data_IF_342090340021
#
_entry.id   IF_342090340021
#
_cell.length_a   1.000
_cell.length_b   1.000
_cell.length_c   1.000
_cell.angle_alpha   90.00
_cell.angle_beta   90.00
_cell.angle_gamma   90.00
#
_symmetry.space_group_name_H-M   'P 1'
#
loop_
_entity.id
_entity.type
_entity.pdbx_description
1 polymer ?
#
# COMPACT_ATOMS: atom_id res chain seq x y z
N UNK A 1 10.30 5.83 2.31
CA UNK A 1 9.38 5.29 4.03
C UNK A 1 8.12 6.12 3.94
N UNK A 2 6.94 5.43 3.88
CA UNK A 2 5.47 6.15 4.54
C UNK A 2 5.67 6.84 5.88
N UNK A 3 5.48 7.82 5.84
CA UNK A 3 5.11 8.68 7.02
C UNK A 3 3.32 8.57 7.77
N UNK A 4 3.62 8.44 9.20
CA UNK A 4 2.51 8.35 9.75
C UNK A 4 1.58 9.53 9.27
N UNK A 5 1.71 10.63 9.68
CA UNK A 5 0.73 11.97 9.00
C UNK A 5 0.47 11.81 8.03
N UNK A 6 1.38 10.92 6.45
CA UNK A 6 0.74 11.25 5.34
C UNK A 6 -0.18 9.90 4.83
N UNK A 7 0.25 8.82 5.77
CA UNK A 7 -0.87 7.78 5.99
C UNK A 7 -2.19 8.02 6.47
N UNK A 8 -2.37 9.17 7.12
CA UNK A 8 -3.57 9.81 7.92
C UNK A 8 -4.43 10.77 7.06
N UNK A 9 -3.62 11.34 6.54
CA UNK A 9 -3.94 12.71 5.71
C UNK A 9 -4.53 12.42 4.14
N UNK A 10 -3.79 10.79 3.47
CA UNK A 10 -4.43 10.55 2.52
C UNK A 10 -5.20 9.71 2.35
N UNK A 11 -5.89 9.26 3.84
CA UNK A 11 -7.08 8.17 4.29
C UNK A 11 -6.99 7.34 4.00
N UNK A 12 -5.27 6.51 3.84
CA UNK A 12 -4.69 5.55 3.66
C UNK A 12 -5.50 4.37 4.77
N UNK A 13 -4.81 4.59 6.34
CA UNK A 13 -5.27 3.97 6.78
C UNK A 13 -6.72 3.49 7.26
N UNK A 14 -7.49 4.43 6.94
CA UNK A 14 -9.28 4.26 6.66
C UNK A 14 -9.72 3.16 5.93
N UNK A 15 -8.71 3.54 4.65
CA UNK A 15 -9.23 2.59 3.37
C UNK A 15 -8.43 1.15 3.73
N UNK A 16 -7.94 0.90 4.47
CA UNK A 16 -7.44 -0.14 4.46
C UNK A 16 -7.84 -1.30 6.11
N UNK A 17 -8.21 -0.65 6.81
CA UNK A 17 -9.24 -0.86 8.15
C UNK A 17 -10.88 -1.10 7.82
N UNK A 18 -11.43 -0.05 6.71
CA UNK A 18 -12.34 -0.79 5.76
C UNK A 18 -12.54 -1.96 5.07
N UNK A 19 -11.10 -2.32 4.38
CA UNK A 19 -11.02 -3.37 3.88
C UNK A 19 -10.50 -5.03 4.60
N UNK A 20 -10.80 -4.47 6.27
CA UNK A 20 -10.22 -5.32 6.79
C UNK A 20 -11.53 -6.11 6.98
N UNK A 21 -10.87 -7.80 7.04
CA UNK A 21 -11.88 -8.73 7.37
C UNK A 21 -12.29 -8.72 8.43
N UNK A 22 -14.08 -8.96 8.64
CA UNK A 22 -14.74 -8.93 9.94
C UNK A 22 -14.21 -10.17 10.76
N UNK A 23 -14.71 -9.46 12.37
CA UNK A 23 -13.45 -10.46 13.30
C UNK A 23 -13.66 -11.60 13.12
N UNK A 24 -13.12 -12.91 13.40
CA UNK A 24 -13.42 -14.32 13.24
C UNK A 24 -14.36 -14.68 14.74
N UNK A 25 -14.52 -15.25 14.31
CA UNK A 25 -16.16 -15.72 15.00
C UNK A 25 -15.24 -16.68 16.16
N UNK A 26 -15.18 -16.13 17.78
CA UNK A 26 -14.81 -16.87 19.01
C UNK A 26 -14.95 -18.06 18.76
N UNK A 27 -16.01 -18.32 18.35
CA UNK A 27 -16.45 -20.12 18.35
C UNK A 27 -15.47 -20.96 17.67
N UNK A 28 -14.77 -20.10 16.60
CA UNK A 28 -13.91 -21.21 15.28
C UNK A 28 -12.39 -20.19 15.55
N UNK A 29 -12.23 -19.68 16.46
CA UNK A 29 -11.07 -19.08 16.55
C UNK A 29 -9.99 -19.81 17.53
N UNK A 30 -8.76 -20.60 16.86
CA UNK A 30 -8.06 -21.43 17.75
C UNK A 30 -7.55 -20.45 19.59
N UNK A 31 -7.79 -21.03 20.48
CA UNK A 31 -7.36 -20.42 22.05
C UNK A 31 -6.13 -19.68 22.05
N UNK A 32 -5.32 -19.71 21.07
CA UNK A 32 -4.01 -18.71 21.51
C UNK A 32 -3.79 -17.65 21.61
N UNK A 33 -5.21 -16.98 20.64
CA UNK A 33 -4.77 -14.85 20.17
C UNK A 33 -6.04 -14.32 20.36
N UNK A 34 -7.15 -15.12 21.20
CA UNK A 34 -8.05 -13.78 21.73
C UNK A 34 -8.44 -12.58 21.46
N UNK A 35 -6.97 -11.97 21.55
CA UNK A 35 -6.73 -10.66 21.58
C UNK A 35 -7.11 -9.87 19.58
N UNK A 36 -6.87 -10.62 19.13
CA UNK A 36 -6.89 -10.58 16.92
C UNK A 36 -8.53 -9.82 17.35
N UNK A 37 -9.20 -10.00 17.84
CA UNK A 37 -11.06 -9.66 17.69
C UNK A 37 -11.44 -8.83 17.65
N UNK A 38 -10.53 -7.94 19.26
CA UNK A 38 -10.84 -6.62 19.31
C UNK A 38 -10.60 -5.32 18.38
N UNK A 39 -11.49 -4.58 17.81
CA UNK A 39 -11.39 -3.63 16.55
C UNK A 39 -9.96 -2.62 16.60
N UNK A 40 -9.52 -2.33 17.81
CA UNK A 40 -8.65 -1.53 18.16
C UNK A 40 -6.84 -2.51 18.62
N UNK A 41 -7.04 -3.46 18.42
CA UNK A 41 -6.21 -4.21 18.37
C UNK A 41 -5.71 -4.29 17.46
N UNK A 42 -6.89 -5.06 16.00
CA UNK A 42 -6.85 -5.05 14.53
C UNK A 42 -5.86 -3.82 14.38
N UNK A 43 -6.55 -2.55 14.01
CA UNK A 43 -5.67 -1.30 13.97
C UNK A 43 -4.67 -1.29 14.28
N UNK A 44 -4.32 -1.53 15.76
CA UNK A 44 -2.38 -1.43 16.23
C UNK A 44 -1.69 -2.26 15.35
N UNK A 45 -2.55 -3.66 14.92
CA UNK A 45 -1.41 -4.21 14.36
C UNK A 45 -1.21 -4.13 12.71
N UNK A 46 -2.24 -3.45 12.41
CA UNK A 46 -2.37 -2.77 10.80
C UNK A 46 -1.08 -1.75 10.73
N UNK A 47 -1.23 -1.22 11.83
CA UNK A 47 -0.35 0.14 12.14
C UNK A 47 1.22 -0.69 12.40
N UNK A 48 1.44 -1.60 12.93
CA UNK A 48 2.55 -2.35 13.38
C UNK A 48 3.04 -3.17 11.96
N UNK A 49 2.29 -3.45 10.55
CA UNK A 49 2.61 -4.09 9.91
C UNK A 49 3.19 -2.77 8.30
N UNK A 50 2.43 -1.44 8.77
CA UNK A 50 2.61 -0.60 7.46
C UNK A 50 3.46 -0.27 8.14
N UNK A 51 3.99 0.33 9.15
CA UNK A 51 5.29 1.34 9.72
C UNK A 51 6.88 0.43 10.03
N UNK A 52 6.39 -1.51 9.40
CA UNK A 52 7.88 -2.12 10.39
C UNK A 52 8.85 -1.44 9.46
N UNK A 53 8.48 -1.18 7.85
CA UNK A 53 9.64 -0.01 6.85
C UNK A 53 10.39 1.00 7.83
N UNK A 54 8.94 2.02 8.54
CA UNK A 54 9.86 3.15 8.87
C UNK A 54 10.87 2.82 10.54
N UNK A 55 10.43 1.71 10.88
CA UNK A 55 11.27 1.41 11.94
C UNK A 55 12.34 0.85 11.52
N UNK A 56 13.24 0.38 10.45
CA UNK A 56 14.16 -0.35 9.80
C UNK A 56 13.87 -1.60 9.33
N UNK A 57 12.64 -2.83 9.89
CA UNK A 57 12.32 -3.55 9.93
C UNK A 57 11.88 -3.90 8.19
N UNK A 58 12.47 -5.69 7.67
CA UNK A 58 12.20 -5.49 6.69
C UNK A 58 10.73 -6.70 6.18
N UNK A 59 11.06 -7.32 7.52
CA UNK A 59 10.40 -8.94 7.45
C UNK A 59 9.66 -8.73 8.58
N UNK A 60 8.01 -9.16 8.43
CA UNK A 60 7.62 -9.85 9.96
C UNK A 60 8.33 -10.54 10.95
N UNK A 61 9.45 -11.32 10.50
CA UNK A 61 10.08 -12.30 11.65
C UNK A 61 11.52 -11.84 11.73
N UNK A 62 11.76 -10.06 11.59
CA UNK A 62 12.33 -9.65 12.36
C UNK A 62 12.00 -8.89 13.52
N UNK A 63 10.52 -9.26 14.42
CA UNK A 63 9.70 -8.50 14.71
C UNK A 63 10.42 -9.70 16.34
N UNK A 64 10.82 -10.50 15.91
CA UNK A 64 11.67 -11.57 17.04
C UNK A 64 12.51 -11.27 18.36
N UNK A 65 13.62 -9.81 17.52
CA UNK A 65 14.95 -9.59 18.15
C UNK A 65 14.50 -7.67 18.17
N UNK A 66 13.12 -7.49 18.04
CA UNK A 66 13.08 -6.05 17.79
C UNK A 66 12.36 -5.50 19.30
N UNK A 67 13.73 -4.45 19.83
CA UNK A 67 13.48 -4.15 21.39
C UNK A 67 13.15 -2.53 21.28
N UNK A 68 12.92 -2.02 20.24
CA UNK A 68 13.20 -0.33 19.67
C UNK A 68 11.73 -0.24 20.15
N UNK A 69 11.35 1.15 20.89
CA UNK A 69 10.00 1.52 21.28
C UNK A 69 9.38 2.16 19.74
N UNK A 70 9.54 2.52 18.80
CA UNK A 70 9.01 2.61 17.55
C UNK A 70 7.60 2.37 17.18
N UNK A 71 7.73 1.28 17.16
CA UNK A 71 6.23 0.53 17.05
C UNK A 71 4.63 0.73 18.19
N UNK A 72 5.96 0.51 19.70
CA UNK A 72 5.47 0.85 20.39
C UNK A 72 4.33 2.04 20.71
N UNK A 73 5.31 3.25 20.19
CA UNK A 73 4.73 4.57 20.08
C UNK A 73 3.92 4.49 19.50
N UNK A 74 4.14 4.37 18.00
CA UNK A 74 2.81 4.22 17.24
C UNK A 74 1.60 3.48 17.16
N UNK A 75 1.74 2.52 17.99
CA UNK A 75 0.40 1.65 18.22
C UNK A 75 0.06 2.25 19.60
N UNK A 76 0.45 3.12 20.15
CA UNK A 76 0.00 4.08 21.58
C UNK A 76 0.35 2.54 23.04
N UNK A 77 0.70 1.64 22.47
CA UNK A 77 1.66 0.70 23.62
C UNK A 77 2.48 0.68 24.20
N UNK A 78 2.84 0.08 25.78
CA UNK A 78 4.38 0.24 26.24
C UNK A 78 5.10 -0.74 25.86
N UNK A 79 4.86 -1.25 24.40
CA UNK A 79 5.44 -2.37 23.91
C UNK A 79 4.96 -2.99 22.33
N UNK A 80 6.11 -2.75 21.69
CA UNK A 80 5.40 -3.17 19.82
C UNK A 80 4.39 -4.94 20.35
N UNK A 81 4.08 -5.47 19.39
CA UNK A 81 3.49 -6.25 19.20
C UNK A 81 4.43 -6.87 18.68
N UNK A 82 5.00 -8.27 19.21
CA UNK A 82 5.30 -9.43 19.09
C UNK A 82 5.54 -9.97 17.20
N UNK A 83 6.32 -10.82 16.78
CA UNK A 83 5.97 -11.49 15.79
C UNK A 83 4.76 -12.80 15.86
N UNK A 84 4.50 -13.16 16.96
CA UNK A 84 3.33 -14.24 17.15
C UNK A 84 1.79 -13.54 16.76
N UNK A 85 1.65 -12.55 17.50
CA UNK A 85 0.48 -11.69 16.82
C UNK A 85 0.33 -11.53 15.83
N UNK A 86 1.38 -10.91 15.17
CA UNK A 86 1.20 -10.27 13.84
C UNK A 86 1.35 -11.91 12.95
N UNK A 87 1.87 -12.57 13.07
CA UNK A 87 1.44 -13.59 12.10
C UNK A 87 0.11 -14.18 11.92
N UNK A 88 -0.37 -14.51 13.87
CA UNK A 88 -1.61 -14.65 14.13
C UNK A 88 -2.80 -14.09 13.16
N UNK A 89 -2.40 -12.85 12.98
CA UNK A 89 -3.42 -11.50 12.31
C UNK A 89 -3.56 -11.87 11.22
N UNK A 90 -2.23 -11.83 10.29
CA UNK A 90 -1.80 -12.33 9.00
C UNK A 90 -2.79 -13.46 8.68
N UNK A 91 -2.82 -14.29 9.47
CA UNK A 91 -2.87 -15.56 8.92
C UNK A 91 -4.27 -15.90 8.87
N UNK A 92 -5.25 -14.85 9.90
CA UNK A 92 -7.09 -14.62 9.71
C UNK A 92 -6.88 -13.83 8.55
N UNK A 93 -5.97 -12.86 8.13
CA UNK A 93 -6.91 -11.81 6.99
C UNK A 93 -6.53 -13.27 5.85
N UNK A 94 -5.45 -13.36 5.51
CA UNK A 94 -5.50 -14.97 4.79
C UNK A 94 -6.28 -15.85 4.44
N UNK A 95 -7.15 -16.60 5.90
CA UNK A 95 -8.33 -17.48 5.41
C UNK A 95 -9.84 -16.20 4.80
N UNK A 96 -9.55 -14.99 5.44
CA UNK A 96 -10.70 -14.60 4.97
C UNK A 96 -10.66 -13.68 3.57
N UNK A 97 -9.84 -14.01 2.77
CA UNK A 97 -9.13 -13.75 1.26
C UNK A 97 -9.02 -12.04 1.64
N UNK A 98 -8.41 -11.41 2.68
CA UNK A 98 -7.79 -10.15 2.55
C UNK A 98 -6.93 -9.37 1.79
N UNK A 99 -6.51 -10.78 1.00
CA UNK A 99 -4.92 -10.23 -0.30
C UNK A 99 -5.88 -9.73 -1.12
N UNK A 100 -7.41 -9.88 -1.63
CA UNK A 100 -8.08 -9.48 -2.85
C UNK A 100 -8.69 -7.89 -2.32
N UNK A 101 -9.14 -8.10 -0.73
CA UNK A 101 -9.96 -6.81 -0.52
C UNK A 101 -8.56 -5.61 -0.23
N UNK A 102 -7.44 -6.41 0.75
CA UNK A 102 -6.64 -5.28 0.47
C UNK A 102 -6.18 -5.04 -0.92
N UNK A 103 -5.72 -5.60 -1.93
CA UNK A 103 -5.25 -5.22 -3.24
C UNK A 103 -6.58 -4.18 -3.50
N UNK A 104 -7.67 -4.32 -3.69
CA UNK A 104 -8.45 -3.36 -4.42
C UNK A 104 -8.70 -2.50 -3.53
N UNK A 105 -8.62 -2.08 -2.10
CA UNK A 105 -8.39 -1.22 -1.53
C UNK A 105 -7.45 0.13 -1.75
N UNK A 106 -6.04 -0.33 -1.72
CA UNK A 106 -5.13 0.00 -2.17
C UNK A 106 -5.38 0.72 -3.78
N UNK A 107 -5.49 -0.10 -4.84
CA UNK A 107 -6.09 0.58 -5.93
C UNK A 107 -6.79 1.43 -6.15
N UNK A 108 -7.97 1.23 -5.27
CA UNK A 108 -8.90 2.99 -5.45
C UNK A 108 -8.55 3.54 -4.42
N UNK A 109 -7.56 3.53 -3.50
CA UNK A 109 -6.91 4.34 -2.78
C UNK A 109 -6.17 5.12 -4.02
N UNK A 110 -5.10 4.49 -4.10
CA UNK A 110 -4.25 4.81 -5.32
C UNK A 110 -4.96 5.86 -6.31
N UNK A 111 -5.64 5.56 -6.80
CA UNK A 111 -6.46 6.20 -7.85
C UNK A 111 -6.81 7.54 -7.52
N UNK A 112 -7.74 7.31 -6.58
CA UNK A 112 -8.41 8.22 -5.56
C UNK A 112 -7.47 9.52 -5.22
N UNK A 113 -5.86 9.19 -4.73
CA UNK A 113 -5.16 10.17 -5.10
C UNK A 113 -4.20 10.83 -5.84
N UNK A 114 -4.35 9.66 -7.29
CA UNK A 114 -3.77 10.65 -7.72
C UNK A 114 -4.62 11.96 -8.83
N UNK A 115 -5.97 11.35 -8.85
CA UNK A 115 -6.49 11.74 -9.33
C UNK A 115 -7.41 12.79 -8.78
N UNK A 116 -7.45 13.63 -7.49
CA UNK A 116 -7.37 14.15 -6.39
C UNK A 116 -6.07 15.92 -7.09
N UNK A 117 -5.43 15.11 -7.17
CA UNK A 117 -4.21 16.12 -7.70
C UNK A 117 -4.30 16.64 -9.48
N UNK A 118 -5.60 15.41 -9.97
CA UNK A 118 -5.72 16.06 -11.42
C UNK A 118 -6.77 16.94 -11.82
N UNK A 119 -7.70 17.57 -10.48
CA UNK A 119 -8.19 18.85 -10.28
C UNK A 119 -7.76 20.24 -11.78
N UNK A 120 -8.21 20.25 -12.80
CA UNK A 120 -7.70 21.04 -14.10
C UNK A 120 -8.21 21.06 -15.27
N UNK A 121 -8.60 19.30 -15.47
CA UNK A 121 -8.93 19.15 -17.15
C UNK A 121 -10.10 18.32 -17.12
N UNK A 122 -11.30 18.75 -17.65
CA UNK A 122 -12.43 18.06 -18.10
C UNK A 122 -12.14 17.22 -18.29
N UNK A 123 -13.36 15.88 -18.01
CA UNK A 123 -13.81 14.63 -18.31
C UNK A 123 -13.14 13.27 -17.47
N UNK A 124 -13.80 12.62 -16.68
CA UNK A 124 -13.13 11.45 -16.72
C UNK A 124 -12.59 10.52 -17.52
N UNK A 125 -11.48 10.52 -17.95
CA UNK A 125 -11.02 9.40 -18.55
C UNK A 125 -10.48 8.36 -17.78
N UNK A 126 -11.32 7.14 -17.29
CA UNK A 126 -10.57 6.08 -16.99
C UNK A 126 -9.10 5.78 -16.54
N UNK A 127 -8.76 6.12 -15.60
CA UNK A 127 -7.18 5.41 -15.27
C UNK A 127 -6.83 4.30 -15.29
N UNK A 128 -6.35 4.08 -16.64
CA UNK A 128 -5.73 2.80 -15.99
C UNK A 128 -4.17 2.60 -15.99
N UNK A 129 -4.33 2.70 -14.37
CA UNK A 129 -3.15 2.74 -14.39
C UNK A 129 -2.60 1.33 -13.18
N UNK A 130 -1.46 0.91 -14.03
CA UNK A 130 -0.71 -0.52 -13.60
C UNK A 130 -0.05 -0.27 -12.28
N UNK A 131 -0.29 -0.31 -11.19
CA UNK A 131 0.80 -0.62 -9.94
C UNK A 131 1.36 -1.49 -9.31
N UNK A 132 2.76 -1.40 -9.73
CA UNK A 132 3.76 -2.47 -9.63
C UNK A 132 4.33 -1.77 -8.55
N UNK A 133 4.23 -2.91 -7.23
CA UNK A 133 4.62 -2.53 -5.77
C UNK A 133 6.17 -3.54 -6.29
N UNK A 134 6.66 -3.58 -7.42
CA UNK A 134 8.03 -4.27 -6.98
C UNK A 134 9.01 -3.32 -7.42
N UNK A 135 9.68 -2.71 -6.23
CA UNK A 135 11.10 -2.01 -6.20
C UNK A 135 11.97 -2.54 -7.38
N UNK A 136 12.62 -2.61 -8.34
CA UNK A 136 13.10 -2.92 -9.12
C UNK A 136 14.53 -2.44 -9.10
N UNK A 137 15.52 -2.62 -8.67
CA UNK A 137 16.60 -1.53 -8.62
C UNK A 137 17.07 -1.46 -10.29
N UNK A 138 16.80 -0.06 -10.75
CA UNK A 138 17.16 0.07 -12.20
C UNK A 138 18.50 0.77 -12.61
N UNK A 139 19.35 -0.28 -12.90
CA UNK A 139 20.81 0.78 -12.94
C UNK A 139 20.54 0.60 -14.95
N UNK A 140 20.57 1.78 -15.15
CA UNK A 140 20.39 2.16 -16.62
C UNK A 140 20.67 3.71 -16.72
N UNK A 141 21.51 4.01 -17.29
CA UNK A 141 21.46 5.77 -17.84
C UNK A 141 20.67 6.22 -18.49
N UNK A 142 20.15 4.72 -19.39
CA UNK A 142 19.41 4.65 -20.83
C UNK A 142 17.95 4.35 -20.19
N UNK A 143 16.63 4.78 -20.82
CA UNK A 143 15.64 4.53 -20.56
C UNK A 143 14.58 3.98 -19.99
N UNK A 144 13.90 4.93 -19.13
CA UNK A 144 12.59 4.88 -18.59
C UNK A 144 11.51 5.05 -19.40
N UNK A 145 10.62 3.85 -19.98
CA UNK A 145 9.42 4.56 -21.17
C UNK A 145 9.19 5.86 -20.27
N UNK A 146 8.92 6.76 -21.12
CA UNK A 146 8.25 7.75 -21.02
C UNK A 146 6.66 7.53 -21.60
N UNK A 147 5.70 7.65 -20.01
CA UNK A 147 4.01 7.20 -20.91
C UNK A 147 3.55 8.26 -22.27
N UNK A 148 2.88 7.68 -23.10
CA UNK A 148 2.38 7.83 -24.08
C UNK A 148 2.55 9.35 -24.08
N UNK A 149 2.64 10.38 -24.81
CA UNK A 149 1.97 11.73 -25.27
C UNK A 149 1.09 10.86 -26.90
N UNK A 150 -0.09 11.82 -26.78
CA UNK A 150 -0.86 11.69 -27.93
C UNK A 150 -0.58 11.52 -29.08
N UNK A 151 -0.80 11.39 -29.95
CA UNK A 151 -0.44 12.07 -31.37
C UNK A 151 -1.01 13.56 -31.40
N UNK A 152 0.25 14.23 -32.46
CA UNK A 152 -0.13 15.30 -32.93
C UNK A 152 0.36 15.25 -34.50
N UNK A 153 -0.87 14.77 -35.21
CA UNK A 153 -0.96 14.94 -37.04
C UNK A 153 -0.74 16.67 -37.11
N UNK A 154 0.17 16.77 -37.69
CA UNK A 154 -0.38 18.34 -39.00
C UNK A 154 0.45 17.92 -40.35
N UNK A 155 0.66 18.78 -40.66
CA UNK A 155 0.47 18.42 -42.27
C UNK A 155 1.31 18.96 -43.41
N UNK A 156 1.72 18.01 -44.56
CA UNK A 156 2.07 18.80 -45.77
C UNK A 156 3.55 19.42 -45.79
N UNK A 157 4.28 18.80 -46.65
CA UNK A 157 4.82 19.49 -47.71
C UNK A 157 6.82 19.99 -47.59
N UNK A 158 7.45 20.38 -48.30
CA UNK A 158 7.76 19.33 -49.38
C UNK A 158 8.89 19.19 -50.01
N UNK A 159 9.16 18.01 -50.69
CA UNK A 159 10.10 17.24 -51.42
C UNK A 159 11.07 18.43 -52.24
N UNK A 160 12.99 18.23 -51.74
CA UNK A 160 13.63 19.27 -52.68
C UNK A 160 14.70 18.16 -52.79
N UNK A 161 15.51 18.41 -54.09
CA UNK A 161 16.04 16.99 -54.91
C UNK A 161 17.57 16.11 -54.79
N UNK A 162 17.80 15.21 -55.09
CA UNK A 162 18.65 14.52 -55.85
C UNK A 162 19.86 15.60 -56.17
N UNK A 163 20.91 15.42 -56.28
CA UNK A 163 22.03 16.55 -56.72
C UNK A 163 22.96 15.89 -57.18
N UNK A 164 23.44 15.02 -58.53
CA UNK A 164 24.55 15.05 -58.92
C UNK A 164 25.22 13.33 -58.36
#
# INVERSE_FOLDING_TARGET
MLRFSAAIETGLLSQLEQALPPAPNPALAPPSFPLTGSPAVRQRLLLTLLFLGAVGLRRTWDLRGYTAEGLALLTGRMRAYGYRYTEAFLSQIARADGTERFTGALACWATQLWHALAEGTEQPQALTCYVDGHRKPVYSDVLIPRGHRAAERDPGLPSAPLAA
#
